data_IF_389487447432
#
_entry.id   IF_389487447432
#
_cell.length_a   1.000
_cell.length_b   1.000
_cell.length_c   1.000
_cell.angle_alpha   90.00
_cell.angle_beta   90.00
_cell.angle_gamma   90.00
#
_symmetry.space_group_name_H-M   'P 1'
#
loop_
_entity.id
_entity.type
_entity.pdbx_description
1 polymer ?
#
# COMPACT_ATOMS: atom_id res chain seq x y z
N UNK A 1 20.58 49.19 -31.36
CA UNK A 1 21.55 48.62 -32.40
C UNK A 1 21.54 47.14 -32.01
N UNK A 2 20.77 46.58 -33.57
CA UNK A 2 21.54 45.25 -33.71
C UNK A 2 21.66 43.94 -32.92
N UNK A 3 20.52 42.96 -32.50
CA UNK A 3 20.46 41.65 -33.68
C UNK A 3 21.46 40.67 -33.58
N UNK A 4 21.24 39.80 -33.14
CA UNK A 4 21.38 38.52 -33.95
C UNK A 4 20.95 37.18 -33.52
N UNK A 5 19.76 36.17 -33.78
CA UNK A 5 19.46 35.24 -34.39
C UNK A 5 20.77 34.33 -34.60
N UNK A 6 20.44 32.76 -34.21
CA UNK A 6 20.42 31.39 -34.69
C UNK A 6 21.01 30.54 -33.82
N UNK A 7 20.46 28.63 -34.36
CA UNK A 7 19.48 28.40 -34.98
C UNK A 7 19.79 26.85 -35.24
N UNK A 8 19.00 25.94 -35.31
CA UNK A 8 18.71 24.69 -35.66
C UNK A 8 20.02 23.36 -35.38
N UNK A 9 19.44 22.36 -34.97
CA UNK A 9 19.56 20.85 -35.58
C UNK A 9 18.89 19.83 -35.14
N UNK A 10 18.23 19.12 -36.71
CA UNK A 10 17.01 17.98 -36.35
C UNK A 10 18.42 16.93 -37.28
N UNK A 11 18.23 15.61 -36.68
CA UNK A 11 18.87 14.36 -37.04
C UNK A 11 17.75 13.42 -37.22
N UNK A 12 17.77 13.28 -38.58
CA UNK A 12 17.20 11.64 -39.13
C UNK A 12 18.36 10.60 -39.94
N UNK A 13 17.73 9.59 -39.75
CA UNK A 13 18.70 8.61 -40.52
C UNK A 13 17.67 7.58 -40.97
N UNK A 14 17.93 7.26 -42.31
CA UNK A 14 17.38 6.58 -42.91
C UNK A 14 17.77 5.10 -43.84
N UNK A 15 17.39 3.87 -43.72
CA UNK A 15 17.43 3.14 -44.16
C UNK A 15 18.77 1.79 -44.91
N UNK A 16 18.91 0.84 -44.44
CA UNK A 16 19.03 -0.10 -45.84
C UNK A 16 18.79 -1.21 -45.27
N UNK A 17 18.27 -2.38 -45.99
CA UNK A 17 17.59 -3.72 -46.32
C UNK A 17 18.53 -4.52 -47.67
N UNK A 18 18.95 -5.36 -46.88
CA UNK A 18 19.84 -6.27 -48.16
C UNK A 18 19.10 -7.63 -47.67
N UNK A 19 19.21 -8.52 -49.05
CA UNK A 19 18.13 -9.58 -49.05
C UNK A 19 19.11 -10.61 -49.72
N UNK A 20 18.45 -12.08 -48.82
CA UNK A 20 18.94 -13.57 -49.69
C UNK A 20 20.69 -13.90 -50.51
N UNK A 21 20.69 -14.96 -49.92
CA UNK A 21 21.76 -16.02 -50.59
C UNK A 21 22.07 -17.38 -49.56
N UNK A 22 21.48 -18.22 -50.04
CA UNK A 22 22.07 -19.98 -49.25
C UNK A 22 22.90 -20.35 -48.88
N UNK A 23 23.34 -21.23 -48.22
CA UNK A 23 24.02 -22.79 -48.43
C UNK A 23 23.93 -23.40 -46.81
N UNK A 24 23.07 -24.42 -46.65
CA UNK A 24 23.35 -24.97 -45.60
C UNK A 24 23.49 -26.70 -46.09
N UNK A 25 24.29 -27.18 -45.31
CA UNK A 25 23.74 -28.17 -44.31
C UNK A 25 24.54 -28.70 -43.09
N UNK A 26 23.83 -29.16 -42.24
CA UNK A 26 24.17 -30.10 -40.61
C UNK A 26 24.32 -29.42 -40.23
N UNK A 27 24.08 -29.53 -38.82
CA UNK A 27 23.71 -30.57 -37.20
C UNK A 27 22.56 -29.91 -36.91
N UNK A 28 22.22 -31.22 -36.76
CA UNK A 28 20.56 -31.11 -35.79
C UNK A 28 20.38 -30.40 -34.34
N UNK A 29 19.41 -29.55 -34.58
CA UNK A 29 18.89 -28.90 -33.20
C UNK A 29 18.10 -29.79 -32.43
N UNK A 30 18.07 -29.34 -30.78
CA UNK A 30 17.32 -30.01 -30.07
C UNK A 30 17.75 -28.99 -29.11
N UNK A 31 16.97 -27.86 -29.62
CA UNK A 31 17.01 -26.33 -28.46
C UNK A 31 15.64 -26.66 -27.59
N UNK A 32 15.83 -27.00 -26.38
CA UNK A 32 14.02 -27.46 -25.49
C UNK A 32 13.37 -25.87 -25.22
N UNK A 33 12.12 -26.60 -25.61
CA UNK A 33 10.89 -25.15 -25.85
C UNK A 33 11.08 -24.70 -23.90
N UNK A 34 11.67 -23.97 -23.57
CA UNK A 34 11.53 -23.15 -22.37
C UNK A 34 9.76 -22.31 -22.62
N UNK A 35 8.52 -22.94 -22.32
CA UNK A 35 7.45 -22.38 -21.85
C UNK A 35 7.65 -21.50 -20.82
N UNK A 36 8.30 -20.11 -20.91
CA UNK A 36 7.55 -19.32 -20.10
C UNK A 36 6.30 -19.05 -20.17
N UNK A 37 5.81 -19.50 -19.43
CA UNK A 37 3.98 -19.24 -19.17
C UNK A 37 4.46 -17.46 -18.46
N UNK A 38 4.14 -16.43 -19.65
CA UNK A 38 4.21 -15.35 -18.71
C UNK A 38 2.75 -15.21 -18.51
N UNK A 39 3.12 -15.03 -16.57
CA UNK A 39 1.79 -14.35 -15.91
C UNK A 39 1.47 -13.21 -16.04
N UNK A 40 0.26 -12.99 -17.63
CA UNK A 40 0.71 -11.69 -17.31
C UNK A 40 -0.85 -11.30 -16.21
N UNK A 41 -0.30 -10.11 -14.93
CA UNK A 41 -1.29 -9.60 -14.47
C UNK A 41 -2.53 -8.79 -15.08
N UNK A 42 -3.09 -9.56 -15.11
CA UNK A 42 -4.32 -8.45 -15.94
C UNK A 42 -5.40 -7.72 -14.65
N UNK A 43 -4.77 -6.09 -15.13
CA UNK A 43 -5.83 -5.77 -13.62
C UNK A 43 -7.13 -5.81 -13.64
N UNK A 44 -7.94 -5.16 -12.95
CA UNK A 44 -9.34 -4.98 -12.66
C UNK A 44 -9.77 -4.15 -13.51
N UNK A 45 -9.79 -4.38 -14.78
CA UNK A 45 -10.63 -2.98 -15.32
C UNK A 45 -11.96 -2.25 -14.31
N UNK A 46 -11.40 -0.56 -14.03
CA UNK A 46 -12.19 0.22 -13.75
C UNK A 46 -12.36 1.46 -13.75
N UNK A 47 -10.79 1.69 -13.69
CA UNK A 47 -10.56 2.67 -14.10
C UNK A 47 -10.01 3.39 -15.33
N UNK A 48 -10.38 4.55 -15.69
CA UNK A 48 -10.29 5.22 -17.30
C UNK A 48 -8.83 5.59 -17.52
N UNK A 49 -8.26 5.10 -16.29
CA UNK A 49 -6.62 5.45 -15.84
C UNK A 49 -5.81 4.19 -16.30
N UNK A 50 -6.47 2.92 -16.02
CA UNK A 50 -5.68 1.60 -15.78
C UNK A 50 -5.12 1.97 -15.19
N UNK A 51 -4.58 2.36 -13.96
CA UNK A 51 -4.25 2.40 -12.43
C UNK A 51 -4.62 1.84 -11.58
N UNK A 52 -3.96 1.00 -10.80
CA UNK A 52 -4.58 0.33 -9.21
C UNK A 52 -4.67 1.97 -7.93
N UNK A 53 -5.16 1.07 -7.03
CA UNK A 53 -6.01 1.56 -6.29
C UNK A 53 -4.03 2.76 -5.25
N UNK A 54 -3.55 2.15 -5.44
CA UNK A 54 -2.40 1.89 -5.01
C UNK A 54 -1.32 2.65 -5.81
N UNK A 55 -1.54 2.70 -7.24
CA UNK A 55 -1.11 3.07 -8.25
C UNK A 55 -1.27 5.24 -8.35
N UNK A 56 -2.88 5.29 -8.29
CA UNK A 56 -3.23 6.73 -7.72
C UNK A 56 -2.76 6.98 -6.50
N UNK A 57 -2.65 6.54 -5.73
CA UNK A 57 -2.47 6.91 -4.18
C UNK A 57 -0.74 7.20 -4.01
N UNK A 58 -0.29 6.29 -5.10
CA UNK A 58 1.44 7.05 -5.38
C UNK A 58 1.20 8.21 -6.01
N UNK A 59 0.56 8.98 -6.45
CA UNK A 59 0.71 9.73 -8.03
C UNK A 59 0.06 11.33 -6.41
N UNK A 60 -0.14 10.71 -5.82
CA UNK A 60 -1.17 11.19 -4.78
C UNK A 60 -0.58 11.47 -3.59
N UNK A 61 -0.17 10.83 -2.99
CA UNK A 61 0.91 11.00 -1.54
C UNK A 61 2.25 11.57 -2.26
N UNK A 62 2.31 12.95 -0.68
CA UNK A 62 3.49 13.71 -0.86
C UNK A 62 4.61 12.86 -0.34
N UNK A 63 5.64 13.78 -1.02
CA UNK A 63 6.95 13.36 -0.58
C UNK A 63 7.55 13.08 0.79
N UNK A 64 7.30 13.98 1.19
CA UNK A 64 7.26 14.13 2.77
C UNK A 64 6.70 13.03 3.78
N UNK A 65 5.43 12.44 2.93
CA UNK A 65 4.39 11.12 3.96
C UNK A 65 5.44 10.21 4.62
N UNK A 66 4.95 9.56 5.63
CA UNK A 66 5.72 8.88 6.51
C UNK A 66 4.80 7.25 6.12
N UNK A 67 3.16 7.29 6.10
CA UNK A 67 2.40 6.50 6.34
C UNK A 67 1.42 6.41 4.71
N UNK A 68 1.24 5.53 4.04
CA UNK A 68 -0.11 5.39 3.03
C UNK A 68 -0.61 4.19 3.44
N UNK A 69 -2.09 4.84 4.01
CA UNK A 69 -3.05 3.25 3.97
C UNK A 69 -3.99 3.69 2.69
N UNK A 70 -4.34 2.37 2.15
CA UNK A 70 -5.14 2.56 0.77
C UNK A 70 -6.27 0.70 1.23
N UNK A 71 -7.50 1.17 1.04
CA UNK A 71 -8.47 -0.10 0.75
C UNK A 71 -9.16 0.42 -0.16
N UNK A 72 -9.29 -1.15 -0.79
CA UNK A 72 -9.59 -0.89 -2.51
C UNK A 72 -11.44 -2.14 -1.85
N UNK A 73 -12.04 -0.72 -1.88
CA UNK A 73 -13.94 -1.59 -2.02
C UNK A 73 -13.81 -2.44 -3.18
N UNK A 74 -13.63 -1.92 -4.17
CA UNK A 74 -14.03 -2.72 -5.30
C UNK A 74 -13.60 -4.08 -5.17
N UNK A 75 -12.11 -4.14 -4.98
CA UNK A 75 -11.58 -5.18 -4.93
C UNK A 75 -12.31 -6.37 -4.12
N UNK A 76 -12.39 -6.20 -2.60
CA UNK A 76 -13.30 -6.53 -1.80
C UNK A 76 -14.81 -6.97 -1.73
N UNK A 77 -15.53 -5.55 -2.55
CA UNK A 77 -16.98 -5.80 -3.17
C UNK A 77 -16.77 -7.17 -4.12
N UNK A 78 -15.77 -7.04 -5.26
CA UNK A 78 -15.60 -7.97 -6.28
C UNK A 78 -15.41 -9.64 -5.68
N UNK A 79 -14.48 -9.84 -4.72
CA UNK A 79 -13.56 -10.69 -3.53
C UNK A 79 -15.36 -11.28 -3.07
N UNK A 80 -16.23 -10.68 -2.25
CA UNK A 80 -17.70 -10.90 -1.71
C UNK A 80 -18.53 -10.82 -2.41
N UNK A 81 -18.65 -11.05 -3.89
CA UNK A 81 -19.25 -11.66 -4.92
C UNK A 81 -20.43 -10.45 -5.28
N UNK A 82 -20.28 -9.18 -5.08
CA UNK A 82 -20.99 -7.85 -5.14
C UNK A 82 -20.93 -6.86 -5.79
N UNK A 83 -19.36 -7.45 -6.88
CA UNK A 83 -18.62 -5.82 -7.48
C UNK A 83 -19.38 -4.97 -8.16
N UNK A 84 -20.85 -5.20 -8.53
CA UNK A 84 -21.74 -3.80 -8.87
C UNK A 84 -22.74 -3.20 -7.48
N UNK A 85 -22.45 -3.58 -6.58
CA UNK A 85 -23.29 -2.92 -5.21
C UNK A 85 -22.68 -0.97 -4.92
N UNK A 86 -23.90 -0.73 -5.16
CA UNK A 86 -23.82 0.59 -5.12
C UNK A 86 -24.61 1.86 -3.88
N UNK A 87 -24.34 2.98 -3.92
CA UNK A 87 -25.65 3.27 -2.87
C UNK A 87 -27.47 3.01 -3.66
N UNK A 88 -27.05 3.16 -4.60
CA UNK A 88 -28.23 2.72 -5.35
C UNK A 88 -29.77 1.32 -4.76
N UNK A 89 -28.26 0.04 -4.28
CA UNK A 89 -28.98 -0.95 -3.89
C UNK A 89 -29.68 -0.70 -2.57
N UNK A 90 -30.63 -1.99 -2.44
CA UNK A 90 -31.32 -1.69 -1.26
C UNK A 90 -30.55 -1.68 0.22
N UNK A 91 -30.75 -1.55 1.19
CA UNK A 91 -30.01 -0.85 2.03
C UNK A 91 -29.64 -2.35 2.94
N UNK A 92 -30.61 -3.34 2.65
CA UNK A 92 -30.42 -4.37 3.02
C UNK A 92 -29.09 -5.30 2.94
N UNK A 93 -28.62 -5.30 1.38
CA UNK A 93 -27.63 -5.83 0.32
C UNK A 93 -26.26 -5.03 0.98
N UNK A 94 -26.58 -3.65 1.22
CA UNK A 94 -25.63 -2.62 1.50
C UNK A 94 -25.28 -3.01 3.24
N UNK A 95 -25.50 -2.90 3.78
CA UNK A 95 -25.67 -3.78 5.01
C UNK A 95 -25.00 -4.78 5.67
N UNK A 96 -25.49 -5.67 4.44
CA UNK A 96 -24.72 -7.10 4.75
C UNK A 96 -23.38 -7.13 3.81
N UNK A 97 -23.27 -6.16 2.78
CA UNK A 97 -21.69 -6.39 2.53
C UNK A 97 -20.72 -5.61 3.61
N UNK A 98 -21.16 -4.45 4.29
CA UNK A 98 -20.70 -3.80 5.19
C UNK A 98 -19.71 -5.12 6.46
N UNK A 99 -20.89 -5.64 6.51
CA UNK A 99 -21.13 -6.38 7.92
C UNK A 99 -19.68 -7.57 7.38
N UNK A 100 -19.78 -8.17 5.93
CA UNK A 100 -19.29 -9.06 5.55
C UNK A 100 -17.63 -8.49 5.86
N UNK A 101 -17.25 -6.96 4.85
CA UNK A 101 -16.07 -6.80 4.42
C UNK A 101 -15.25 -6.49 6.36
N UNK A 102 -15.98 -6.38 7.02
CA UNK A 102 -15.49 -6.12 8.47
C UNK A 102 -15.57 -7.50 9.31
N UNK A 103 -15.77 -8.53 8.77
CA UNK A 103 -15.82 -9.63 9.40
C UNK A 103 -14.77 -10.82 8.90
N UNK A 104 -14.01 -10.30 7.74
CA UNK A 104 -13.76 -10.89 6.02
C UNK A 104 -12.30 -10.58 5.66
N UNK A 105 -11.97 -8.95 5.96
CA UNK A 105 -11.46 -7.90 5.50
C UNK A 105 -10.33 -7.16 6.19
N UNK A 106 -9.33 -6.99 6.23
CA UNK A 106 -8.35 -5.73 6.84
C UNK A 106 -8.76 -4.69 6.66
N UNK A 107 -9.57 -3.81 7.13
CA UNK A 107 -10.11 -2.78 6.34
C UNK A 107 -9.17 -1.36 7.23
N UNK A 108 -8.08 -0.55 6.09
CA UNK A 108 -7.52 -0.07 6.66
C UNK A 108 -7.58 1.84 6.87
N UNK A 109 -8.92 1.66 6.18
CA UNK A 109 -9.60 2.93 6.03
C UNK A 109 -11.09 2.56 6.26
N UNK A 110 -11.84 3.10 7.54
CA UNK A 110 -13.12 3.18 8.29
C UNK A 110 -14.60 3.20 7.22
N UNK A 111 -13.72 4.65 5.95
CA UNK A 111 -14.54 4.99 4.54
C UNK A 111 -14.47 6.45 5.25
N UNK A 112 -14.40 7.36 4.79
CA UNK A 112 -14.44 8.98 4.75
C UNK A 112 -16.19 9.49 5.09
N UNK A 113 -16.74 9.04 3.94
CA UNK A 113 -18.08 9.35 4.64
C UNK A 113 -19.42 8.60 5.18
N UNK A 114 -18.54 7.54 5.98
CA UNK A 114 -19.49 6.65 5.87
C UNK A 114 -20.47 7.09 7.71
N UNK A 115 -19.94 8.19 7.95
CA UNK A 115 -20.50 8.85 9.54
C UNK A 115 -21.81 9.48 9.32
N UNK A 116 -21.97 9.99 7.43
CA UNK A 116 -22.32 10.84 7.09
C UNK A 116 -23.30 10.40 6.02
N UNK A 117 -23.16 9.30 5.89
CA UNK A 117 -24.18 8.23 4.80
C UNK A 117 -25.55 8.90 4.57
N UNK A 118 -26.19 8.83 5.61
CA UNK A 118 -27.59 9.80 5.50
C UNK A 118 -27.87 11.10 4.88
N UNK A 119 -26.68 11.82 5.13
CA UNK A 119 -26.80 13.25 4.82
C UNK A 119 -26.22 13.14 2.97
N UNK A 120 -24.71 12.61 2.84
CA UNK A 120 -24.45 12.62 1.24
C UNK A 120 -25.74 11.63 0.31
N UNK A 121 -26.33 10.68 0.72
CA UNK A 121 -27.76 10.07 -0.08
C UNK A 121 -28.46 10.99 0.39
N UNK A 122 -29.16 11.69 0.80
CA UNK A 122 -30.50 12.47 1.01
C UNK A 122 -30.16 14.14 0.14
N UNK A 123 -29.10 14.63 0.30
CA UNK A 123 -28.29 15.63 -0.34
C UNK A 123 -27.61 15.85 -1.27
N UNK A 124 -26.52 14.89 -1.74
CA UNK A 124 -26.06 14.58 -3.17
C UNK A 124 -26.46 13.09 -3.67
N UNK A 125 -27.01 12.22 -3.74
CA UNK A 125 -27.30 10.98 -3.88
C UNK A 125 -26.03 10.30 -4.55
N UNK A 126 -25.31 9.95 -3.66
CA UNK A 126 -24.09 8.79 -3.49
C UNK A 126 -23.29 9.08 -1.92
N UNK A 127 -22.91 8.11 -1.99
CA UNK A 127 -22.51 7.54 -0.27
C UNK A 127 -21.10 7.03 -0.36
N UNK A 128 -20.32 6.56 1.15
CA UNK A 128 -19.50 5.73 0.81
C UNK A 128 -19.31 4.42 -0.23
N UNK A 129 -20.69 3.83 -0.70
CA UNK A 129 -20.79 2.61 -1.09
C UNK A 129 -20.39 2.86 -2.88
N UNK A 130 -20.31 4.29 -3.37
CA UNK A 130 -19.88 4.96 -4.23
C UNK A 130 -18.44 5.06 -4.34
N UNK A 131 -17.51 5.00 -3.58
CA UNK A 131 -16.09 5.42 -3.51
C UNK A 131 -15.05 3.70 -3.52
N UNK A 132 -14.98 3.24 -4.75
CA UNK A 132 -14.20 2.04 -5.21
C UNK A 132 -13.08 2.14 -4.25
N UNK A 133 -12.13 3.38 -4.00
CA UNK A 133 -10.95 3.12 -3.44
C UNK A 133 -10.70 4.47 -2.12
N UNK A 134 -10.16 4.03 -1.33
CA UNK A 134 -9.85 5.12 -0.13
C UNK A 134 -8.27 5.11 0.04
N UNK A 135 -7.61 6.08 0.12
CA UNK A 135 -6.10 6.44 0.65
C UNK A 135 -6.15 7.12 1.55
N UNK A 136 -5.47 7.09 2.17
CA UNK A 136 -5.39 8.41 3.71
C UNK A 136 -3.33 8.42 3.62
N UNK A 137 -3.09 9.62 4.13
CA UNK A 137 -1.87 9.45 4.59
C UNK A 137 -1.19 10.26 5.55
N UNK A 138 -0.38 10.38 6.17
CA UNK A 138 0.04 11.04 7.41
C UNK A 138 1.51 11.10 6.97
N UNK A 139 1.79 12.34 7.96
CA UNK A 139 3.44 12.57 7.87
C UNK A 139 3.67 14.08 8.12
N UNK A 140 5.14 14.60 8.36
CA UNK A 140 5.48 15.93 9.62
C UNK A 140 4.36 16.92 8.74
N UNK A 141 4.01 17.52 7.37
CA UNK A 141 3.18 18.32 7.21
C UNK A 141 1.98 18.05 7.59
N UNK A 142 1.02 16.93 7.67
CA UNK A 142 -0.08 16.89 8.14
C UNK A 142 -0.44 15.24 7.23
N UNK A 143 -1.47 15.24 7.38
CA UNK A 143 -2.51 14.18 6.45
C UNK A 143 -3.57 14.80 5.91
N UNK A 144 -3.79 13.81 4.57
CA UNK A 144 -4.73 13.98 3.71
C UNK A 144 -5.03 13.12 3.52
N UNK A 145 -5.95 12.81 2.01
CA UNK A 145 -6.51 11.57 1.52
C UNK A 145 -7.10 11.51 -0.01
N UNK A 146 -6.73 10.73 -0.74
CA UNK A 146 -7.41 10.67 -1.75
C UNK A 146 -8.86 9.23 -2.12
N UNK A 147 -9.66 9.54 -2.90
CA UNK A 147 -11.09 9.11 -3.01
C UNK A 147 -11.02 8.64 -4.33
N UNK A 148 -11.45 7.62 -5.33
CA UNK A 148 -11.21 6.49 -5.91
C UNK A 148 -12.69 6.68 -6.13
N UNK A 149 -13.59 7.32 -6.89
CA UNK A 149 -14.96 6.78 -7.22
C UNK A 149 -15.42 6.28 -8.54
N UNK A 150 -16.39 5.64 -8.33
CA UNK A 150 -17.08 5.01 -9.20
C UNK A 150 -17.14 5.60 -10.59
N UNK A 151 -16.91 4.91 -11.95
CA UNK A 151 -16.29 5.75 -13.59
C UNK A 151 -17.82 5.94 -13.57
N UNK A 152 -19.31 5.75 -13.22
CA UNK A 152 -20.79 6.29 -13.51
C UNK A 152 -20.99 7.36 -12.42
N UNK A 153 -20.41 7.25 -11.47
CA UNK A 153 -21.27 8.53 -10.18
C UNK A 153 -21.50 9.47 -11.20
N UNK A 154 -22.34 10.74 -10.89
CA UNK A 154 -22.27 12.31 -11.26
C UNK A 154 -21.39 12.59 -10.33
N UNK A 155 -20.12 13.41 -11.09
CA UNK A 155 -19.27 14.05 -10.84
C UNK A 155 -19.98 15.59 -10.39
N UNK A 156 -20.96 16.22 -10.88
CA UNK A 156 -21.42 17.39 -10.49
C UNK A 156 -22.34 17.46 -9.12
N UNK A 157 -22.74 16.09 -8.69
CA UNK A 157 -23.19 16.21 -7.19
C UNK A 157 -22.06 16.07 -5.96
N UNK A 158 -21.00 15.20 -6.75
CA UNK A 158 -19.80 14.86 -6.05
C UNK A 158 -19.11 16.56 -5.75
N UNK A 159 -18.97 17.53 -7.01
CA UNK A 159 -18.74 19.14 -6.95
C UNK A 159 -19.32 19.83 -6.21
N UNK A 160 -20.67 19.63 -6.37
CA UNK A 160 -21.72 20.35 -5.11
C UNK A 160 -21.08 19.98 -3.58
N UNK A 161 -21.21 18.94 -3.36
CA UNK A 161 -20.80 18.04 -1.62
C UNK A 161 -19.53 18.92 -1.38
N UNK A 162 -18.56 19.20 -2.33
CA UNK A 162 -16.83 19.95 -2.26
C UNK A 162 -17.36 21.66 -1.88
N UNK A 163 -18.32 22.33 -2.86
CA UNK A 163 -18.91 23.38 -3.09
C UNK A 163 -19.19 23.40 -1.44
N UNK A 164 -20.22 23.04 -1.19
CA UNK A 164 -20.80 23.35 -0.02
C UNK A 164 -20.38 23.19 1.58
N UNK A 165 -19.12 22.76 1.59
CA UNK A 165 -18.24 22.42 2.61
C UNK A 165 -18.58 21.13 3.25
N UNK A 166 -19.67 20.12 2.55
CA UNK A 166 -19.71 18.96 3.39
C UNK A 166 -18.65 18.15 4.34
N UNK A 167 -19.02 17.60 5.58
CA UNK A 167 -18.21 17.08 6.22
C UNK A 167 -17.39 15.69 5.41
N UNK A 168 -16.16 16.16 5.54
CA UNK A 168 -15.61 14.91 5.23
C UNK A 168 -14.57 15.84 3.48
N UNK A 169 -15.37 16.47 3.10
CA UNK A 169 -14.84 17.10 1.52
C UNK A 169 -14.94 18.48 1.57
N UNK A 170 -14.91 19.07 2.66
CA UNK A 170 -14.46 20.75 2.77
C UNK A 170 -13.01 21.17 2.31
N UNK A 171 -12.53 21.86 1.01
CA UNK A 171 -11.85 21.43 1.25
C UNK A 171 -10.64 21.03 0.07
N UNK A 172 -11.68 19.98 -0.02
CA UNK A 172 -10.71 18.88 -1.06
C UNK A 172 -11.35 19.22 -2.26
N UNK A 173 -10.76 18.84 -3.58
CA UNK A 173 -10.35 18.77 -5.25
C UNK A 173 -10.86 17.88 -5.85
N UNK A 174 -11.88 17.92 -6.57
CA UNK A 174 -12.21 16.67 -7.45
C UNK A 174 -11.65 17.16 -9.18
N UNK A 175 -10.69 15.83 -9.50
CA UNK A 175 -10.01 15.49 -10.50
C UNK A 175 -11.13 14.62 -11.46
N UNK A 176 -11.75 15.33 -12.36
CA UNK A 176 -13.15 14.63 -13.10
C UNK A 176 -12.64 13.91 -14.45
N UNK A 177 -10.91 13.94 -14.39
CA UNK A 177 -10.62 13.26 -15.71
C UNK A 177 -10.20 11.95 -15.26
N UNK A 178 -9.93 11.39 -13.82
CA UNK A 178 -9.49 10.43 -13.17
C UNK A 178 -10.51 9.88 -11.88
N UNK A 179 -11.54 10.60 -11.82
CA UNK A 179 -12.98 10.61 -11.50
C UNK A 179 -12.63 10.25 -9.63
N UNK A 180 -11.45 11.48 -9.02
CA UNK A 180 -10.71 11.05 -7.90
C UNK A 180 -11.24 12.47 -6.63
N UNK A 181 -11.26 12.44 -5.73
CA UNK A 181 -11.50 13.33 -4.75
C UNK A 181 -10.08 13.48 -4.08
N UNK A 182 -9.39 14.66 -3.64
CA UNK A 182 -8.11 14.64 -3.12
C UNK A 182 -8.08 16.16 -2.57
N UNK A 183 -7.83 15.96 -1.04
CA UNK A 183 -7.12 16.91 0.00
C UNK A 183 -6.13 16.36 0.27
N UNK A 184 -5.59 17.24 0.86
CA UNK A 184 -3.61 17.61 1.43
C UNK A 184 -2.64 16.88 0.54
N UNK A 185 -2.82 17.56 -0.60
CA UNK A 185 -1.85 17.33 -1.75
C UNK A 185 -0.73 18.52 -1.56
N UNK A 186 0.61 18.00 -1.20
CA UNK A 186 1.80 18.19 -0.80
C UNK A 186 2.28 19.42 -1.98
N UNK A 187 2.84 20.71 -1.97
CA UNK A 187 3.77 20.75 -2.78
C UNK A 187 4.67 20.80 -3.46
N UNK A 188 5.57 19.88 -2.89
CA UNK A 188 7.21 19.49 -3.08
C UNK A 188 7.11 17.81 -3.69
N UNK A 189 6.45 17.47 -4.52
CA UNK A 189 6.65 16.57 -5.05
C UNK A 189 5.55 15.57 -4.52
N UNK A 190 5.59 13.97 -4.89
CA UNK A 190 4.79 13.03 -4.67
C UNK A 190 5.40 11.71 -4.36
N UNK A 191 4.79 10.62 -3.63
CA UNK A 191 5.78 9.55 -3.85
C UNK A 191 6.27 8.89 -5.15
N UNK A 192 5.71 9.15 -6.05
CA UNK A 192 5.90 8.53 -7.78
C UNK A 192 6.63 8.94 -8.33
N UNK A 193 7.01 10.36 -8.02
CA UNK A 193 7.92 11.49 -8.80
C UNK A 193 9.49 10.86 -8.26
N UNK A 194 9.91 10.34 -7.38
CA UNK A 194 11.39 10.30 -6.56
C UNK A 194 12.10 9.29 -7.08
N UNK A 195 13.35 8.76 -6.55
CA UNK A 195 13.97 7.48 -6.33
C UNK A 195 13.09 6.57 -5.41
N UNK A 196 11.84 7.03 -5.76
CA UNK A 196 10.99 5.92 -4.42
C UNK A 196 10.69 4.66 -4.86
N UNK A 197 12.13 3.57 -5.46
CA UNK A 197 11.94 2.78 -5.81
C UNK A 197 11.43 1.51 -4.86
N UNK A 198 12.17 1.95 -3.67
CA UNK A 198 11.38 0.78 -2.34
C UNK A 198 10.07 0.91 -2.28
N UNK A 199 9.55 2.23 -2.15
CA UNK A 199 7.96 2.56 -1.72
C UNK A 199 7.01 1.70 -3.28
N UNK A 200 7.61 2.12 -4.37
CA UNK A 200 6.90 1.41 -5.76
C UNK A 200 7.13 -0.04 -5.63
N UNK A 201 8.27 -0.66 -5.18
CA UNK A 201 8.05 -1.96 -5.48
C UNK A 201 7.60 -2.70 -3.94
N UNK A 202 7.46 -2.27 -2.58
CA UNK A 202 7.25 -3.22 -1.95
C UNK A 202 5.50 -2.66 -1.92
N UNK A 203 4.55 -1.98 -2.70
CA UNK A 203 3.25 -1.99 -2.50
C UNK A 203 2.90 -2.48 -3.98
N UNK A 204 3.92 -2.96 -4.67
CA UNK A 204 3.17 -3.50 -5.98
C UNK A 204 3.11 -4.88 -5.82
N UNK A 205 2.03 -5.09 -4.97
CA UNK A 205 1.32 -6.36 -4.92
C UNK A 205 -0.45 -6.61 -4.71
N UNK A 206 -0.94 -7.27 -5.28
CA UNK A 206 -2.12 -7.39 -5.44
C UNK A 206 -2.44 -7.26 -4.11
N UNK A 207 -3.58 -5.97 -3.71
CA UNK A 207 -3.78 -6.38 -2.01
C UNK A 207 -5.58 -5.51 -2.41
N UNK A 208 -5.92 -5.95 -1.20
CA UNK A 208 -7.43 -5.57 -1.04
C UNK A 208 -7.56 -3.99 0.34
N UNK A 209 -6.28 -4.63 0.73
CA UNK A 209 -5.83 -3.04 1.50
C UNK A 209 -4.01 -3.32 1.96
N UNK A 210 -3.92 -2.14 1.64
CA UNK A 210 -2.46 -1.70 2.18
C UNK A 210 -2.09 -0.56 3.12
N UNK A 211 -0.66 -0.92 3.93
CA UNK A 211 -0.42 0.23 4.51
C UNK A 211 0.88 0.27 3.97
N UNK A 212 1.71 1.41 3.71
CA UNK A 212 3.21 1.20 3.73
C UNK A 212 3.85 2.80 4.29
N UNK A 213 4.83 2.30 4.65
CA UNK A 213 5.86 2.97 5.62
C UNK A 213 7.01 3.37 4.70
N UNK A 214 7.43 4.60 4.51
CA UNK A 214 8.42 5.09 4.60
C UNK A 214 9.59 5.07 5.72
N UNK A 215 10.66 3.78 5.64
CA UNK A 215 11.46 3.51 6.36
C UNK A 215 11.05 2.34 7.04
N UNK A 216 11.47 1.75 8.05
CA UNK A 216 11.73 1.28 9.23
C UNK A 216 10.87 1.68 10.68
N UNK A 217 10.22 0.56 11.19
CA UNK A 217 9.34 0.84 12.80
C UNK A 217 10.51 1.00 13.36
N UNK A 218 10.73 2.51 14.43
CA UNK A 218 11.68 2.37 15.57
C UNK A 218 10.82 0.93 16.68
N UNK A 219 12.36 0.81 17.01
CA UNK A 219 11.98 -0.12 17.84
C UNK A 219 11.27 -0.09 18.81
N UNK A 220 11.25 0.81 20.02
CA UNK A 220 10.41 1.36 20.86
C UNK A 220 8.67 2.04 20.42
N UNK A 221 8.82 2.35 19.53
CA UNK A 221 7.48 2.36 19.13
C UNK A 221 6.45 1.28 18.69
N UNK A 222 7.50 0.28 17.94
CA UNK A 222 6.97 -1.09 17.61
C UNK A 222 6.68 -1.72 18.76
N UNK A 223 7.68 -1.85 19.89
CA UNK A 223 6.77 -2.14 21.19
C UNK A 223 5.85 -1.64 21.80
N UNK A 224 5.29 -0.63 21.69
CA UNK A 224 4.02 0.03 21.83
C UNK A 224 4.22 1.29 23.24
N UNK A 225 3.62 2.09 23.29
CA UNK A 225 3.56 2.88 24.36
C UNK A 225 3.53 2.73 25.37
N UNK A 226 3.08 1.77 26.38
CA UNK A 226 3.05 0.75 27.43
C UNK A 226 4.10 -0.05 27.69
N UNK A 227 4.90 -0.42 26.36
CA UNK A 227 6.24 -1.15 26.91
C UNK A 227 6.80 -0.59 28.19
N UNK A 228 7.87 -1.82 28.61
CA UNK A 228 8.61 -1.01 29.92
C UNK A 228 10.38 -1.77 29.19
N UNK A 229 11.36 -1.32 30.09
CA UNK A 229 12.02 -1.73 29.91
C UNK A 229 12.67 -3.26 30.23
N UNK A 230 11.76 -4.16 31.19
CA UNK A 230 11.92 -5.29 30.76
C UNK A 230 11.35 -6.12 29.64
N UNK A 231 10.70 -5.28 29.20
CA UNK A 231 9.81 -5.79 27.79
C UNK A 231 11.15 -5.74 26.95
N UNK A 232 11.39 -4.55 26.79
CA UNK A 232 12.50 -4.33 25.89
C UNK A 232 13.65 -5.37 26.20
N UNK A 233 14.19 -5.65 26.76
CA UNK A 233 15.36 -6.38 27.85
C UNK A 233 14.99 -7.80 27.47
N UNK A 234 13.38 -8.21 26.89
CA UNK A 234 13.47 -9.76 27.39
C UNK A 234 13.55 -9.94 25.72
N UNK A 235 12.92 -8.82 24.65
CA UNK A 235 13.60 -9.05 23.60
C UNK A 235 14.46 -9.23 23.18
N UNK A 236 15.35 -8.18 23.38
CA UNK A 236 17.13 -7.97 23.09
C UNK A 236 17.75 -9.47 23.80
N UNK A 237 17.08 -10.00 25.20
CA UNK A 237 18.08 -11.21 25.63
C UNK A 237 17.82 -12.13 24.59
N UNK A 238 16.92 -12.36 23.57
CA UNK A 238 16.37 -13.79 22.67
C UNK A 238 16.79 -13.11 21.40
N UNK A 239 16.39 -11.82 21.08
CA UNK A 239 16.85 -11.82 19.37
C UNK A 239 17.95 -10.42 19.41
N UNK A 240 18.72 -11.19 18.23
CA UNK A 240 19.92 -10.12 17.77
C UNK A 240 19.12 -8.64 16.50
N UNK A 241 18.72 -7.94 17.58
CA UNK A 241 17.52 -6.57 17.11
C UNK A 241 18.69 -5.58 16.05
N UNK A 242 19.94 -5.43 16.83
CA UNK A 242 21.21 -4.85 15.92
C UNK A 242 21.87 -5.52 14.75
N UNK A 243 21.69 -6.54 14.71
CA UNK A 243 22.05 -7.81 13.58
C UNK A 243 20.88 -7.96 12.46
N UNK A 244 19.70 -7.19 12.46
CA UNK A 244 18.76 -6.70 11.26
C UNK A 244 19.12 -6.15 10.05
N UNK A 245 18.85 -6.39 8.90
CA UNK A 245 19.12 -5.22 8.31
C UNK A 245 18.18 -4.06 8.06
N UNK A 246 18.76 -2.81 7.67
CA UNK A 246 18.19 -1.75 7.18
C UNK A 246 17.40 -1.83 5.83
N UNK A 247 15.81 -1.67 6.45
CA UNK A 247 15.01 -1.46 5.48
C UNK A 247 14.55 0.02 5.33
N UNK A 248 14.07 -0.05 3.55
CA UNK A 248 14.01 1.51 3.46
C UNK A 248 12.36 1.76 2.88
N UNK A 249 11.80 1.05 2.85
CA UNK A 249 10.37 0.66 2.97
C UNK A 249 9.32 -0.74 3.79
N UNK A 250 8.77 -0.53 4.28
CA UNK A 250 7.76 -1.76 4.72
C UNK A 250 6.19 -1.54 4.11
N UNK A 251 5.52 -2.59 3.63
CA UNK A 251 4.18 -2.79 3.02
C UNK A 251 3.42 -3.63 3.85
N UNK A 252 2.63 -3.88 4.34
CA UNK A 252 1.26 -4.59 4.79
C UNK A 252 0.64 -4.91 3.63
N UNK A 253 0.60 -5.98 2.77
CA UNK A 253 -0.96 -6.17 1.95
C UNK A 253 -1.81 -7.16 2.72
N UNK A 254 -2.82 -6.96 2.20
CA UNK A 254 -4.04 -7.57 2.98
C UNK A 254 -4.80 -8.32 1.96
N UNK A 255 -5.35 -9.21 1.66
CA UNK A 255 -6.56 -9.75 0.85
C UNK A 255 -7.42 -11.06 1.69
N UNK A 256 -8.50 -11.13 1.88
CA UNK A 256 -9.69 -11.59 2.97
C UNK A 256 -8.66 -11.67 4.46
N UNK A 257 -8.16 -12.84 4.30
CA UNK A 257 -7.73 -13.68 5.27
C UNK A 257 -5.87 -13.94 5.26
N UNK A 258 -5.64 -12.78 4.48
CA UNK A 258 -3.94 -13.19 4.22
C UNK A 258 -3.84 -11.90 4.48
N UNK A 259 -2.09 -12.18 4.88
CA UNK A 259 -1.30 -10.78 4.90
C UNK A 259 -0.13 -11.17 4.25
N UNK A 260 0.79 -10.24 3.46
CA UNK A 260 1.93 -10.46 2.69
C UNK A 260 2.51 -9.44 3.28
N UNK A 261 3.59 -9.56 4.03
CA UNK A 261 4.61 -8.10 4.19
C UNK A 261 6.09 -8.39 3.40
N UNK A 262 5.87 -7.05 3.01
CA UNK A 262 7.18 -6.90 1.86
C UNK A 262 8.18 -5.85 2.52
N UNK A 263 9.23 -6.11 2.48
CA UNK A 263 10.08 -5.16 3.38
C UNK A 263 11.06 -4.70 1.82
N UNK A 264 11.83 -3.15 1.96
CA UNK A 264 12.28 -3.21 1.08
C UNK A 264 13.45 -2.86 1.27
N UNK A 265 14.64 -3.21 0.60
CA UNK A 265 16.23 -3.13 1.30
C UNK A 265 17.23 -2.12 0.50
N UNK A 266 17.97 -1.87 0.54
CA UNK A 266 18.73 -1.04 0.21
C UNK A 266 19.52 -1.76 -1.41
N UNK A 267 19.60 -0.86 -2.57
CA UNK A 267 20.14 -1.42 -3.58
C UNK A 267 21.19 -2.19 -3.44
N UNK A 268 21.24 -3.31 -4.01
CA UNK A 268 22.15 -4.17 -3.96
C UNK A 268 22.49 -5.05 -2.82
N UNK A 269 21.76 -5.33 -1.75
CA UNK A 269 21.73 -6.12 -0.87
C UNK A 269 21.68 -7.51 -1.25
N UNK A 270 22.32 -8.83 -0.59
CA UNK A 270 22.24 -10.16 -1.23
C UNK A 270 21.26 -10.88 -1.05
N UNK A 271 20.61 -11.37 -1.92
CA UNK A 271 19.22 -12.39 -2.14
C UNK A 271 19.48 -12.98 -0.47
N UNK A 272 20.25 -13.65 -0.29
CA UNK A 272 20.63 -14.80 0.65
C UNK A 272 20.64 -14.32 1.73
N UNK A 273 20.99 -12.69 1.89
CA UNK A 273 21.27 -11.85 3.13
C UNK A 273 19.78 -11.54 3.40
N UNK A 274 19.07 -11.38 2.64
CA UNK A 274 17.95 -11.25 2.74
C UNK A 274 16.87 -11.95 3.55
N UNK A 275 17.31 -13.08 3.13
CA UNK A 275 16.21 -14.23 3.35
C UNK A 275 16.90 -14.65 5.13
N UNK A 276 17.75 -14.51 5.37
CA UNK A 276 18.41 -14.50 6.79
C UNK A 276 18.29 -13.69 7.71
N UNK A 277 17.66 -12.58 6.95
CA UNK A 277 17.17 -11.66 7.79
C UNK A 277 15.90 -11.21 8.14
N UNK A 278 14.47 -11.94 6.96
CA UNK A 278 13.35 -12.20 6.80
C UNK A 278 13.22 -13.23 7.63
N UNK A 279 13.98 -14.76 8.04
CA UNK A 279 13.80 -15.42 9.28
C UNK A 279 14.14 -15.52 10.26
N UNK A 280 15.11 -14.34 10.73
CA UNK A 280 14.82 -13.61 11.96
C UNK A 280 13.88 -12.68 12.38
N UNK A 281 13.68 -11.84 11.61
CA UNK A 281 12.28 -11.07 11.70
C UNK A 281 10.95 -11.74 12.05
N UNK A 282 10.98 -13.44 11.33
CA UNK A 282 9.35 -13.81 11.74
C UNK A 282 10.04 -14.55 12.53
N UNK A 283 11.38 -15.06 13.06
CA UNK A 283 11.05 -15.63 14.72
C UNK A 283 11.42 -14.80 15.65
N UNK A 284 11.60 -13.07 15.34
CA UNK A 284 11.55 -11.94 16.31
C UNK A 284 9.79 -12.05 16.92
N UNK A 285 8.75 -11.87 15.77
CA UNK A 285 7.38 -11.82 15.99
C UNK A 285 6.51 -12.99 16.63
N UNK A 286 7.34 -14.16 16.70
CA UNK A 286 7.01 -15.23 17.28
C UNK A 286 7.19 -14.97 18.99
N UNK A 287 8.22 -14.08 19.06
CA UNK A 287 8.35 -14.08 20.54
C UNK A 287 8.13 -12.48 20.78
N UNK A 288 7.63 -11.83 20.31
CA UNK A 288 7.61 -10.45 20.28
C UNK A 288 6.19 -10.24 21.43
N UNK A 289 6.19 -9.14 22.61
CA UNK A 289 5.26 -9.27 23.82
C UNK A 289 3.86 -8.65 23.21
N UNK A 290 3.02 -8.74 24.42
CA UNK A 290 1.99 -7.91 24.82
C UNK A 290 1.96 -7.02 25.58
N UNK A 291 2.13 -5.94 24.79
CA UNK A 291 2.49 -4.69 25.85
C UNK A 291 1.23 -3.58 25.81
N UNK A 292 0.35 -4.02 24.64
CA UNK A 292 -0.56 -3.14 24.68
C UNK A 292 -2.09 -4.12 25.29
N UNK A 293 -3.22 -3.57 24.74
CA UNK A 293 -4.54 -4.44 24.95
C UNK A 293 -4.70 -5.21 23.92
N UNK A 294 -4.04 -5.79 22.98
CA UNK A 294 -3.73 -6.54 22.06
C UNK A 294 -2.09 -6.91 21.29
N UNK A 295 -2.05 -8.11 21.46
CA UNK A 295 -0.88 -8.54 20.90
C UNK A 295 -0.65 -9.11 19.56
N UNK A 296 0.60 -9.03 18.79
CA UNK A 296 0.44 -9.33 17.63
C UNK A 296 -0.11 -10.94 17.02
N UNK A 297 -0.23 -11.85 17.89
CA UNK A 297 -0.75 -13.21 17.89
C UNK A 297 -1.89 -12.71 17.67
N UNK A 298 -2.83 -11.99 18.56
CA UNK A 298 -4.41 -11.55 18.34
C UNK A 298 -4.74 -11.37 16.42
N UNK A 299 -4.19 -10.53 15.64
CA UNK A 299 -4.04 -10.72 14.42
C UNK A 299 -3.41 -11.49 13.25
N UNK A 300 -2.63 -12.13 13.62
CA UNK A 300 -1.53 -12.66 12.47
C UNK A 300 -1.61 -13.94 13.31
N UNK A 301 -1.45 -14.97 12.64
CA UNK A 301 -1.08 -16.71 13.36
C UNK A 301 0.22 -16.43 12.35
N UNK A 302 0.47 -18.19 11.68
CA UNK A 302 1.90 -18.48 11.70
C UNK A 302 2.00 -18.05 10.46
N UNK A 303 3.44 -17.31 10.56
CA UNK A 303 4.44 -16.48 9.10
C UNK A 303 5.28 -17.69 8.20
N UNK A 304 5.54 -17.83 7.11
CA UNK A 304 6.62 -17.73 6.18
C UNK A 304 7.27 -17.04 5.50
N UNK A 305 8.69 -17.53 5.05
CA UNK A 305 9.16 -16.66 4.18
C UNK A 305 8.70 -17.23 2.81
N UNK A 306 8.30 -16.11 1.89
CA UNK A 306 7.50 -16.24 0.76
C UNK A 306 8.83 -16.10 -0.88
N UNK A 307 9.66 -15.21 -0.22
CA UNK A 307 10.36 -14.49 -1.66
C UNK A 307 11.33 -13.51 -1.40
N UNK A 308 12.27 -14.08 -2.12
CA UNK A 308 13.50 -12.38 -1.94
C UNK A 308 14.05 -12.29 -2.87
N UNK A 309 14.36 -10.98 -3.58
CA UNK A 309 14.92 -10.23 -5.00
C UNK A 309 15.73 -9.51 -5.19
N UNK A 310 16.59 -9.32 -4.10
CA UNK A 310 17.43 -8.38 -3.87
C UNK A 310 17.34 -7.19 -3.62
N UNK A 311 16.29 -6.53 -3.98
CA UNK A 311 15.63 -5.22 -3.26
C UNK A 311 14.33 -5.51 -2.88
N UNK A 312 13.54 -6.41 -2.66
CA UNK A 312 12.40 -7.03 -1.92
C UNK A 312 12.40 -8.32 -1.19
N UNK A 313 12.10 -8.09 0.24
CA UNK A 313 11.80 -9.49 0.59
C UNK A 313 10.10 -9.57 1.37
N UNK A 314 10.04 -10.73 0.92
CA UNK A 314 8.32 -11.12 1.35
C UNK A 314 8.49 -12.36 2.43
N UNK A 315 7.03 -11.96 3.15
CA UNK A 315 6.59 -12.50 4.36
C UNK A 315 4.92 -12.73 4.15
N UNK A 316 5.01 -14.12 4.13
CA UNK A 316 3.12 -14.54 4.42
C UNK A 316 2.71 -14.83 5.67
N UNK A 317 1.68 -14.15 6.14
CA UNK A 317 0.94 -14.40 7.54
C UNK A 317 -0.61 -14.90 6.95
N UNK A 318 -1.09 -15.73 8.01
CA UNK A 318 -2.64 -16.01 8.20
C UNK A 318 -2.92 -14.63 9.20
N UNK A 319 -4.04 -14.14 8.40
CA UNK A 319 -4.50 -12.69 9.37
C UNK A 319 -5.98 -13.65 10.43
N UNK A 320 -5.41 -14.04 11.58
CA UNK A 320 -6.89 -14.63 12.59
C UNK A 320 -7.92 -13.69 13.29
N UNK A 321 -7.69 -12.64 12.93
CA UNK A 321 -8.56 -11.64 13.40
C UNK A 321 -8.41 -10.23 12.41
N UNK A 322 -9.24 -9.62 11.63
CA UNK A 322 -9.24 -8.82 10.60
C UNK A 322 -8.91 -7.27 11.47
N UNK A 323 -9.84 -7.40 12.19
CA UNK A 323 -9.64 -6.24 13.42
C UNK A 323 -8.52 -6.14 13.95
N UNK A 324 -8.20 -7.05 14.43
CA UNK A 324 -7.03 -6.87 15.61
C UNK A 324 -6.02 -6.57 14.08
N UNK A 325 -5.79 -6.96 13.36
CA UNK A 325 -4.77 -6.98 12.26
C UNK A 325 -4.63 -5.52 11.61
N UNK A 326 -5.73 -4.87 11.52
CA UNK A 326 -5.87 -3.85 11.08
C UNK A 326 -5.19 -2.63 12.18
N UNK A 327 -5.87 -2.56 13.50
CA UNK A 327 -5.43 -2.08 14.50
C UNK A 327 -3.43 -2.16 14.79
N UNK A 328 -3.39 -3.47 14.68
CA UNK A 328 -1.97 -3.31 14.82
C UNK A 328 -1.36 -2.38 13.86
N UNK A 329 -1.84 -2.92 12.35
CA UNK A 329 -0.53 -2.38 11.38
C UNK A 329 -0.71 -0.60 11.60
N UNK A 330 -1.58 -0.25 11.87
CA UNK A 330 -2.52 1.57 12.17
C UNK A 330 -1.52 1.63 12.90
N UNK A 331 -1.31 1.21 14.41
CA UNK A 331 -0.84 1.62 15.28
C UNK A 331 0.70 1.33 15.36
N UNK A 332 1.41 1.04 14.21
CA UNK A 332 3.00 0.36 13.70
C UNK A 332 3.80 -0.63 14.81
N UNK A 333 2.45 -1.42 15.37
CA UNK A 333 2.53 -2.40 16.17
C UNK A 333 3.47 -4.34 15.62
N UNK A 334 3.49 -3.86 14.37
CA UNK A 334 3.74 -4.97 13.75
C UNK A 334 5.58 -5.36 13.70
N UNK A 335 6.16 -6.41 14.34
CA UNK A 335 7.67 -5.84 14.94
C UNK A 335 8.56 -6.32 13.52
N UNK A 336 7.41 -6.70 12.55
CA UNK A 336 8.38 -7.25 10.91
C UNK A 336 9.17 -6.13 9.90
N UNK A 337 8.65 -5.09 10.85
CA UNK A 337 9.13 -3.95 10.20
C UNK A 337 10.31 -3.24 10.79
N UNK A 338 10.70 -3.46 11.92
CA UNK A 338 11.37 -2.72 13.07
C UNK A 338 12.88 -1.91 12.05
N UNK A 339 13.34 -0.99 13.05
CA UNK A 339 14.59 -0.76 12.61
C UNK A 339 15.54 -1.80 13.42
N UNK A 340 16.95 -1.65 12.87
CA UNK A 340 17.91 -2.42 13.48
C UNK A 340 18.36 -1.27 15.09
N UNK A 341 18.18 -0.56 14.84
CA UNK A 341 18.50 0.60 16.20
C UNK A 341 17.74 0.28 17.14
N UNK A 342 18.21 0.00 18.11
CA UNK A 342 17.68 0.25 19.61
C UNK A 342 18.08 1.28 20.42
N UNK A 343 17.01 2.29 20.64
CA UNK A 343 16.82 3.20 21.51
C UNK A 343 16.43 2.58 22.71
N UNK A 344 17.27 2.98 24.00
CA UNK A 344 16.61 2.49 25.63
C UNK A 344 15.42 3.41 25.51
N UNK A 345 14.56 2.17 26.38
CA UNK A 345 13.11 3.15 27.01
C UNK A 345 14.13 4.17 27.96
N UNK A 346 13.11 5.32 28.06
CA UNK A 346 13.16 5.97 29.44
C UNK A 346 12.39 5.69 30.37
N UNK A 347 13.38 5.38 31.59
CA UNK A 347 12.62 5.21 32.69
C UNK A 347 11.17 6.05 32.79
N UNK A 348 9.86 5.94 33.14
CA UNK A 348 8.84 7.23 32.99
C UNK A 348 9.71 7.80 34.67
N UNK A 349 10.05 8.95 34.65
CA UNK A 349 10.79 9.74 35.76
C UNK A 349 9.32 10.15 36.32
N UNK A 350 9.29 9.50 37.12
CA UNK A 350 7.68 9.03 38.61
C UNK A 350 7.60 10.53 39.39
N UNK A 351 6.47 11.02 39.04
CA UNK A 351 6.21 12.07 39.69
C UNK A 351 4.81 11.33 40.35
#
# INVERSE_FOLDING_TARGET
MSRTTAALAAVVLVLAAGCAGADDPDTAGSEAVSDSAVVTTAPADGSETGLSAYGLALLATPAEATHLTVTDFDAIRARLGVPDLTSADIMTDRLEFWRSAETSSVLLTDGLLREENSRYDLTYDFTQDDVDAEARWSGPDGGGFLLALRPDLDLDLVQAAIEDGAPGLGGASLDRATSTVLEGAGTEGVWASGSATALTEVGDVPAESLIVRNGCAPFAAALGVDATIEDQERVLSAHDVEGLLDVEAVAIAFTGMSATVRLGYPGGTETVAIEEDLAARLALAQDWPTTESIGFSDGFGSGSVTGADGTVGELEYAVTNPGAAANLALADLVPLGVCSDVDPLEEPTGL
#
